data_IF_498567005432
#
_entry.id   IF_498567005432
#
_cell.length_a   1.000
_cell.length_b   1.000
_cell.length_c   1.000
_cell.angle_alpha   90.00
_cell.angle_beta   90.00
_cell.angle_gamma   90.00
#
_symmetry.space_group_name_H-M   'P 1'
#
loop_
_entity.id
_entity.type
_entity.pdbx_description
1 polymer ?
#
# COMPACT_ATOMS: atom_id res chain seq x y z
N UNK A 1 -19.81 -28.24 3.55
CA UNK A 1 -18.49 -28.93 3.02
C UNK A 1 -17.46 -27.86 2.49
N UNK A 2 -17.92 -27.17 1.42
CA UNK A 2 -17.13 -25.71 0.90
C UNK A 2 -17.03 -25.00 1.28
N UNK A 3 -17.69 -24.43 2.77
CA UNK A 3 -17.37 -23.45 3.96
C UNK A 3 -15.99 -23.58 4.84
N UNK A 4 -15.81 -24.93 5.12
CA UNK A 4 -15.17 -25.47 6.19
C UNK A 4 -13.59 -26.31 5.37
N UNK A 5 -13.67 -26.00 4.43
CA UNK A 5 -12.43 -26.31 3.77
C UNK A 5 -11.67 -24.82 3.20
N UNK A 6 -12.68 -23.70 2.98
CA UNK A 6 -12.05 -22.33 3.12
C UNK A 6 -11.87 -21.41 4.37
N UNK A 7 -12.58 -22.28 5.55
CA UNK A 7 -11.72 -21.33 6.99
C UNK A 7 -10.44 -22.25 6.85
N UNK A 8 -10.30 -23.44 6.50
CA UNK A 8 -8.96 -24.15 7.16
C UNK A 8 -8.04 -23.94 5.59
N UNK A 9 -8.22 -23.26 4.72
CA UNK A 9 -7.13 -22.76 3.77
C UNK A 9 -7.30 -21.23 4.28
N UNK A 10 -7.78 -20.38 4.87
CA UNK A 10 -7.70 -19.63 5.25
C UNK A 10 -6.68 -19.25 7.28
N UNK A 11 -7.11 -20.40 7.69
CA UNK A 11 -6.26 -20.48 8.95
C UNK A 11 -4.69 -21.10 8.70
N UNK A 12 -5.08 -21.73 7.43
CA UNK A 12 -2.98 -22.34 7.05
C UNK A 12 -2.31 -20.93 6.52
N UNK A 13 -2.97 -19.83 6.00
CA UNK A 13 -2.30 -18.92 5.45
C UNK A 13 -2.40 -17.76 6.43
N UNK A 14 -3.12 -17.44 7.70
CA UNK A 14 -3.19 -16.50 8.31
C UNK A 14 -1.94 -17.55 9.67
N UNK A 15 -1.42 -18.79 9.67
CA UNK A 15 -0.34 -19.25 10.68
C UNK A 15 0.89 -18.88 9.61
N UNK A 16 1.27 -19.36 8.38
CA UNK A 16 1.71 -18.54 7.75
C UNK A 16 2.10 -16.86 7.97
N UNK A 17 1.33 -16.04 8.05
CA UNK A 17 1.51 -14.66 8.37
C UNK A 17 1.98 -14.68 9.94
N UNK A 18 1.69 -15.13 10.52
CA UNK A 18 1.96 -15.35 11.82
C UNK A 18 3.66 -15.56 11.64
N UNK A 19 4.29 -16.87 11.31
CA UNK A 19 5.48 -17.62 10.93
C UNK A 19 6.72 -16.16 10.43
N UNK A 20 6.30 -15.59 9.58
CA UNK A 20 6.85 -14.44 8.98
C UNK A 20 7.01 -13.40 10.03
N UNK A 21 5.61 -13.15 10.56
CA UNK A 21 6.07 -11.97 11.78
C UNK A 21 7.02 -12.12 12.43
N UNK A 22 6.82 -13.48 13.45
CA UNK A 22 8.10 -14.45 14.35
C UNK A 22 9.19 -14.14 13.84
N UNK A 23 9.53 -13.91 12.34
CA UNK A 23 11.23 -14.17 11.93
C UNK A 23 11.17 -12.44 11.98
N UNK A 24 10.58 -11.62 11.88
CA UNK A 24 10.68 -10.21 11.60
C UNK A 24 11.18 -9.83 13.15
N UNK A 25 10.19 -10.39 13.70
CA UNK A 25 10.63 -10.26 15.61
C UNK A 25 12.00 -10.69 15.91
N UNK A 26 12.38 -11.93 15.32
CA UNK A 26 13.77 -12.74 15.91
C UNK A 26 14.90 -11.50 14.79
N UNK A 27 14.86 -11.57 13.65
CA UNK A 27 15.81 -10.90 12.56
C UNK A 27 16.23 -9.54 12.62
N UNK A 28 15.23 -8.80 12.85
CA UNK A 28 15.68 -7.19 13.23
C UNK A 28 16.27 -6.59 14.50
N UNK A 29 16.26 -7.58 15.65
CA UNK A 29 17.48 -7.29 16.88
C UNK A 29 18.78 -8.12 16.16
N UNK A 30 19.09 -9.09 15.82
CA UNK A 30 20.02 -10.17 15.33
C UNK A 30 21.26 -8.46 14.09
N UNK A 31 20.00 -8.37 13.08
CA UNK A 31 20.56 -7.54 11.88
C UNK A 31 21.25 -6.05 12.79
N UNK A 32 20.79 -5.89 14.35
CA UNK A 32 21.42 -4.58 14.38
C UNK A 32 22.98 -5.13 15.69
N UNK A 33 22.59 -5.88 16.21
CA UNK A 33 23.59 -6.53 16.15
C UNK A 33 24.93 -6.96 15.26
N UNK A 34 24.67 -7.74 14.58
CA UNK A 34 25.40 -7.32 13.14
C UNK A 34 26.15 -6.41 12.74
N UNK A 35 25.67 -5.63 12.63
CA UNK A 35 25.69 -3.78 12.20
C UNK A 35 27.22 -3.11 13.48
N UNK A 36 26.58 -3.78 14.63
CA UNK A 36 27.77 -3.53 15.83
C UNK A 36 28.81 -4.14 15.56
N UNK A 37 28.95 -5.31 15.25
CA UNK A 37 29.88 -6.32 15.17
C UNK A 37 30.57 -6.14 13.85
N UNK A 38 30.27 -5.54 12.30
CA UNK A 38 30.79 -4.93 11.30
C UNK A 38 31.68 -3.59 12.04
N UNK A 39 30.54 -2.52 12.73
CA UNK A 39 31.49 -1.47 12.85
C UNK A 39 32.82 -1.46 13.69
N UNK A 40 32.97 -2.65 14.37
CA UNK A 40 33.75 -2.87 15.64
C UNK A 40 35.01 -3.50 15.25
N UNK A 41 34.98 -4.57 13.76
CA UNK A 41 35.44 -5.84 12.85
C UNK A 41 36.05 -4.85 12.08
N UNK A 42 35.42 -4.09 11.75
CA UNK A 42 36.11 -3.34 10.41
C UNK A 42 37.27 -2.10 10.58
N UNK A 43 37.04 -1.79 11.54
CA UNK A 43 38.38 -1.28 12.39
C UNK A 43 39.53 -1.44 12.74
N UNK A 44 39.80 -3.16 12.91
CA UNK A 44 41.05 -4.15 12.58
C UNK A 44 40.90 -5.10 11.73
N UNK A 45 39.99 -5.61 10.97
CA UNK A 45 40.24 -6.65 10.30
C UNK A 45 39.33 -6.06 9.17
N UNK A 46 39.45 -5.30 7.94
CA UNK A 46 39.22 -4.86 7.32
C UNK A 46 38.06 -5.93 6.20
N UNK A 47 38.30 -6.64 5.90
CA UNK A 47 38.08 -8.18 5.01
C UNK A 47 37.38 -9.01 5.78
N UNK A 48 37.01 -8.97 7.22
CA UNK A 48 36.01 -9.69 8.06
C UNK A 48 34.54 -8.94 7.82
N UNK A 49 35.01 -7.51 8.66
CA UNK A 49 33.84 -6.67 8.04
C UNK A 49 32.95 -6.60 6.47
N UNK A 50 34.18 -7.01 5.59
CA UNK A 50 33.26 -7.31 4.16
C UNK A 50 32.14 -8.04 4.18
N UNK A 51 32.73 -9.45 4.49
CA UNK A 51 32.18 -10.37 4.70
C UNK A 51 30.63 -10.28 5.45
N UNK A 52 31.08 -10.20 6.84
CA UNK A 52 29.50 -9.17 7.31
C UNK A 52 28.77 -8.97 7.13
N UNK A 53 29.69 -7.61 6.44
CA UNK A 53 28.51 -6.88 5.09
C UNK A 53 27.59 -7.43 4.55
N UNK A 54 28.41 -8.32 3.53
CA UNK A 54 27.45 -9.31 2.90
C UNK A 54 26.28 -10.09 3.61
N UNK A 55 26.74 -10.90 4.95
CA UNK A 55 25.92 -11.16 5.67
C UNK A 55 24.44 -10.35 5.93
N UNK A 56 24.38 -9.24 6.38
CA UNK A 56 23.84 -7.78 6.97
C UNK A 56 23.01 -8.04 5.47
N UNK A 57 23.61 -7.49 4.35
CA UNK A 57 22.90 -7.29 3.25
C UNK A 57 21.91 -8.40 2.75
N UNK A 58 22.08 -9.62 3.09
CA UNK A 58 21.06 -10.83 2.66
C UNK A 58 20.35 -11.30 4.00
N UNK A 59 20.54 -10.96 4.82
CA UNK A 59 19.55 -10.49 5.98
C UNK A 59 18.50 -9.47 5.80
N UNK A 60 18.58 -8.66 5.74
CA UNK A 60 18.08 -7.11 5.18
C UNK A 60 17.32 -7.39 3.82
N UNK A 61 17.61 -7.87 3.20
CA UNK A 61 16.74 -8.81 1.74
C UNK A 61 16.04 -9.94 2.24
N UNK A 62 16.12 -10.69 3.35
CA UNK A 62 15.11 -11.31 3.73
C UNK A 62 13.64 -10.55 4.50
N UNK A 63 14.33 -9.78 5.55
CA UNK A 63 13.55 -8.56 6.20
C UNK A 63 12.73 -8.03 5.04
N UNK A 64 13.05 -7.56 4.08
CA UNK A 64 12.37 -6.51 3.20
C UNK A 64 11.38 -7.49 2.79
N UNK A 65 11.65 -8.69 2.22
CA UNK A 65 10.61 -9.49 1.49
C UNK A 65 9.33 -10.31 2.84
N UNK A 66 10.25 -10.33 3.90
CA UNK A 66 9.10 -10.88 4.89
C UNK A 66 8.35 -9.70 5.13
N UNK A 67 8.90 -8.25 5.37
CA UNK A 67 7.78 -7.13 5.63
C UNK A 67 6.75 -6.94 4.06
N UNK A 68 7.35 -6.65 3.11
CA UNK A 68 6.75 -6.31 1.64
C UNK A 68 5.63 -7.54 1.35
N UNK A 69 5.71 -8.48 2.19
CA UNK A 69 4.61 -9.92 1.68
C UNK A 69 4.69 -10.15 -0.10
N UNK A 70 5.18 -11.11 -0.33
CA UNK A 70 5.06 -11.59 -1.41
C UNK A 70 3.21 -11.83 -1.92
N UNK A 71 2.41 -11.72 -1.27
CA UNK A 71 1.12 -11.73 -0.77
C UNK A 71 1.00 -10.11 -1.40
N UNK A 72 0.78 -10.02 -2.83
CA UNK A 72 -0.14 -9.26 -3.46
C UNK A 72 -1.65 -10.07 -3.04
N UNK A 73 -2.17 -9.33 -2.01
CA UNK A 73 -2.94 -9.81 -1.47
C UNK A 73 -4.15 -8.63 -2.87
N UNK A 74 -4.57 -9.41 -3.66
CA UNK A 74 -5.58 -8.67 -4.37
C UNK A 74 -6.36 -7.84 -3.44
N UNK A 75 -6.01 -6.42 -3.65
CA UNK A 75 -6.76 -5.80 -2.60
C UNK A 75 -8.22 -5.52 -3.37
N UNK A 76 -8.77 -6.36 -2.42
CA UNK A 76 -10.62 -6.37 -2.14
C UNK A 76 -10.76 -5.11 -1.94
N UNK A 77 -10.52 -4.32 -3.12
CA UNK A 77 -11.58 -3.20 -3.72
C UNK A 77 -11.77 -3.68 -4.89
N UNK A 78 -13.15 -4.07 -4.57
CA UNK A 78 -13.87 -3.98 -5.81
C UNK A 78 -13.29 -4.04 -7.05
N UNK A 79 -12.73 -5.16 -7.46
CA UNK A 79 -12.91 -6.06 -9.04
C UNK A 79 -13.84 -6.36 -9.42
N UNK A 80 -14.99 -6.68 -8.61
CA UNK A 80 -16.43 -6.71 -9.45
C UNK A 80 -16.72 -5.67 -10.12
N UNK A 81 -17.33 -6.32 -11.18
CA UNK A 81 -18.90 -5.59 -12.07
C UNK A 81 -19.72 -5.10 -11.25
N UNK A 82 -20.09 -5.97 -10.24
CA UNK A 82 -20.83 -5.33 -9.16
C UNK A 82 -20.95 -3.87 -8.65
N UNK A 83 -19.44 -3.52 -7.96
CA UNK A 83 -18.95 -2.90 -6.87
C UNK A 83 -18.54 -1.57 -8.12
N UNK A 84 -18.20 -1.79 -9.27
CA UNK A 84 -18.16 -1.01 -10.17
C UNK A 84 -19.90 -0.37 -10.74
N UNK A 85 -20.59 -0.79 -10.33
CA UNK A 85 -22.08 -0.57 -10.69
C UNK A 85 -22.59 0.27 -9.53
N UNK A 86 -22.23 -0.47 -8.56
CA UNK A 86 -22.74 0.67 -7.38
C UNK A 86 -21.93 2.00 -7.01
N UNK A 87 -20.82 1.96 -7.14
CA UNK A 87 -20.15 3.40 -7.39
C UNK A 87 -20.83 4.38 -8.45
N UNK A 88 -21.01 3.83 -9.49
CA UNK A 88 -21.75 4.28 -10.91
C UNK A 88 -23.09 5.13 -10.59
N UNK A 89 -23.86 4.13 -10.30
CA UNK A 89 -25.20 4.54 -9.42
C UNK A 89 -25.68 5.46 -8.60
N UNK A 90 -24.61 5.29 -7.21
CA UNK A 90 -24.02 6.53 -6.63
C UNK A 90 -23.72 7.79 -6.85
N UNK A 91 -23.09 7.75 -7.65
CA UNK A 91 -22.45 8.92 -8.34
C UNK A 91 -23.31 9.94 -9.06
N UNK A 92 -24.62 8.98 -9.92
CA UNK A 92 -24.93 9.35 -10.41
C UNK A 92 -26.88 9.84 -9.35
N UNK A 93 -27.23 9.52 -8.19
CA UNK A 93 -27.71 9.76 -7.26
C UNK A 93 -26.96 11.32 -6.46
N UNK A 94 -25.61 10.74 -6.64
CA UNK A 94 -25.08 12.36 -6.09
C UNK A 94 -25.62 13.39 -6.72
N UNK A 95 -25.24 13.76 -8.69
CA UNK A 95 -25.22 14.18 -9.14
C UNK A 95 -26.40 14.44 -8.97
N UNK A 96 -27.82 14.03 -9.40
CA UNK A 96 -28.88 14.18 -9.15
C UNK A 96 -29.54 15.21 -8.02
N UNK A 97 -28.93 14.69 -6.79
CA UNK A 97 -28.81 15.03 -5.39
C UNK A 97 -28.52 16.57 -5.19
N UNK A 98 -27.30 16.83 -6.29
CA UNK A 98 -26.47 18.24 -6.27
C UNK A 98 -27.09 19.41 -6.80
N UNK A 99 -27.63 18.75 -7.94
CA UNK A 99 -28.96 19.11 -9.43
C UNK A 99 -29.68 20.20 -8.31
N UNK A 100 -30.58 19.01 -7.49
CA UNK A 100 -32.02 19.46 -6.48
C UNK A 100 -31.16 20.37 -5.28
N UNK A 101 -30.00 20.32 -5.14
CA UNK A 101 -29.51 21.07 -3.68
C UNK A 101 -29.17 22.21 -4.07
N UNK A 102 -28.44 22.67 -5.19
CA UNK A 102 -27.67 23.52 -5.98
C UNK A 102 -28.33 23.32 -7.57
N UNK A 103 -29.65 24.00 -7.48
CA UNK A 103 -30.35 24.75 -9.02
C UNK A 103 -29.44 25.67 -9.61
N UNK A 104 -29.45 25.04 -10.83
CA UNK A 104 -28.41 26.08 -11.68
C UNK A 104 -28.97 27.38 -11.48
N UNK A 105 -28.12 28.52 -10.91
CA UNK A 105 -27.82 29.97 -10.44
C UNK A 105 -28.62 30.66 -12.13
N UNK A 106 -29.73 31.18 -11.90
CA UNK A 106 -30.27 31.48 -13.08
C UNK A 106 -29.18 32.44 -13.89
N UNK A 107 -29.06 32.24 -15.10
CA UNK A 107 -27.73 33.18 -15.90
C UNK A 107 -27.97 34.05 -16.08
N UNK A 108 -27.22 34.90 -15.12
CA UNK A 108 -26.87 36.79 -15.49
C UNK A 108 -26.57 36.85 -16.57
N UNK A 109 -27.83 37.12 -17.08
CA UNK A 109 -27.44 37.92 -18.45
C UNK A 109 -26.67 38.96 -18.33
N UNK A 110 -25.34 38.82 -18.69
CA UNK A 110 -24.24 40.02 -18.70
C UNK A 110 -25.04 41.00 -20.00
N UNK A 111 -25.26 42.49 -19.74
CA UNK A 111 -25.49 43.48 -20.72
C UNK A 111 -24.59 43.79 -21.26
N UNK A 112 -24.87 43.75 -22.48
CA UNK A 112 -23.71 43.68 -23.62
C UNK A 112 -23.46 44.90 -23.81
N UNK A 113 -22.16 45.33 -24.48
CA UNK A 113 -20.79 45.14 -24.15
C UNK A 113 -20.33 46.53 -24.30
N UNK A 114 -19.26 46.87 -23.12
CA UNK A 114 -18.47 48.44 -23.16
C UNK A 114 -17.76 48.52 -24.47
N UNK A 115 -17.67 49.37 -25.15
CA UNK A 115 -16.97 50.21 -26.10
C UNK A 115 -15.52 49.47 -26.57
N UNK A 116 -15.63 48.94 -27.72
CA UNK A 116 -14.24 48.94 -28.50
C UNK A 116 -13.62 50.27 -29.14
N UNK A 117 -12.50 50.82 -29.38
CA UNK A 117 -12.05 52.33 -29.68
C UNK A 117 -10.78 51.25 -30.46
N UNK A 118 -11.23 52.03 -32.30
CA UNK A 118 -10.14 51.76 -32.74
C UNK A 118 -10.83 51.39 -33.82
N UNK A 119 -10.78 52.11 -35.43
CA UNK A 119 -10.09 53.43 -36.00
C UNK A 119 -10.89 54.17 -36.61
#
# INVERSE_FOLDING_TARGET
AQSKLALEAIVMRLGTVQDIGDVVVALAPAITVLNTVKASISGIIPEAGKEIGEINDVLNGILMEAQSGAYNFPTIMSSGEDAEQVLKEAAALAETSAREKFPDLPAFTPAGPASQAKE
#
